data_IF_413096373900
#
_entry.id   IF_413096373900
#
_cell.length_a   1.000
_cell.length_b   1.000
_cell.length_c   1.000
_cell.angle_alpha   90.00
_cell.angle_beta   90.00
_cell.angle_gamma   90.00
#
_symmetry.space_group_name_H-M   'P 1'
#
loop_
_entity.id
_entity.type
_entity.pdbx_description
1 polymer ?
#
# COMPACT_ATOMS: atom_id res chain seq x y z
N UNK A 1 -31.55 -97.27 -32.01
CA UNK A 1 -32.32 -97.72 -30.93
C UNK A 1 -31.05 -97.07 -29.69
N UNK A 2 -31.62 -96.86 -28.37
CA UNK A 2 -31.72 -95.63 -27.59
C UNK A 2 -30.62 -95.80 -26.43
N UNK A 3 -30.59 -94.97 -25.53
CA UNK A 3 -30.65 -94.72 -24.95
C UNK A 3 -30.48 -92.92 -24.00
N UNK A 4 -31.57 -92.61 -23.66
CA UNK A 4 -32.11 -91.91 -22.38
C UNK A 4 -31.17 -90.67 -21.58
N UNK A 5 -31.14 -90.16 -21.08
CA UNK A 5 -30.66 -89.00 -20.07
C UNK A 5 -29.99 -89.60 -18.84
N UNK A 6 -29.12 -88.68 -18.57
CA UNK A 6 -29.63 -88.29 -17.06
C UNK A 6 -29.11 -86.75 -16.69
N UNK A 7 -29.13 -86.23 -15.35
CA UNK A 7 -30.64 -85.40 -15.23
C UNK A 7 -30.08 -83.72 -14.59
N UNK A 8 -31.23 -83.86 -14.41
CA UNK A 8 -30.90 -81.69 -14.03
C UNK A 8 -30.17 -81.42 -13.38
N UNK A 9 -29.34 -80.70 -13.82
CA UNK A 9 -28.49 -79.29 -12.78
C UNK A 9 -29.55 -78.35 -12.40
N UNK A 10 -29.78 -77.80 -11.48
CA UNK A 10 -30.36 -76.05 -11.16
C UNK A 10 -29.43 -75.08 -11.52
N UNK A 11 -30.06 -74.14 -12.07
CA UNK A 11 -29.01 -72.88 -12.47
C UNK A 11 -28.85 -72.44 -11.62
N UNK A 12 -27.31 -71.57 -10.88
CA UNK A 12 -27.23 -70.66 -10.23
C UNK A 12 -28.14 -69.28 -10.25
N UNK A 13 -28.49 -68.51 -10.17
CA UNK A 13 -28.96 -67.63 -9.56
C UNK A 13 -28.50 -65.67 -10.10
N UNK A 14 -29.24 -65.51 -11.33
CA UNK A 14 -28.73 -64.13 -12.01
C UNK A 14 -28.46 -63.30 -10.75
N UNK A 15 -27.31 -62.27 -10.95
CA UNK A 15 -28.01 -61.05 -10.32
C UNK A 15 -28.11 -60.02 -11.45
N UNK A 16 -29.65 -59.39 -10.73
CA UNK A 16 -30.04 -58.45 -11.19
C UNK A 16 -29.33 -56.98 -11.07
N UNK A 17 -28.73 -56.31 -12.49
CA UNK A 17 -28.39 -55.32 -13.05
C UNK A 17 -28.51 -53.98 -11.66
N UNK A 18 -28.09 -53.59 -10.94
CA UNK A 18 -28.70 -52.45 -10.27
C UNK A 18 -28.89 -51.19 -11.70
N UNK A 19 -29.63 -50.17 -12.14
CA UNK A 19 -29.29 -49.21 -12.52
C UNK A 19 -28.84 -47.90 -11.73
N UNK A 20 -28.07 -47.55 -12.30
CA UNK A 20 -27.56 -46.06 -11.88
C UNK A 20 -28.71 -45.02 -11.78
N UNK A 21 -28.77 -44.70 -10.35
CA UNK A 21 -29.77 -43.64 -9.82
C UNK A 21 -28.80 -42.31 -9.79
N UNK A 22 -28.47 -41.15 -11.01
CA UNK A 22 -27.79 -40.03 -10.74
C UNK A 22 -28.07 -39.45 -9.42
N UNK A 23 -27.24 -39.53 -8.79
CA UNK A 23 -27.68 -38.51 -7.21
C UNK A 23 -27.15 -37.48 -7.64
N UNK A 24 -28.35 -36.76 -7.45
CA UNK A 24 -27.67 -34.89 -7.38
C UNK A 24 -27.22 -34.71 -6.46
N UNK A 25 -26.20 -34.07 -6.43
CA UNK A 25 -26.00 -33.28 -5.14
C UNK A 25 -26.23 -32.26 -4.73
N UNK A 26 -27.05 -31.86 -4.06
CA UNK A 26 -27.77 -30.30 -3.79
C UNK A 26 -26.64 -29.79 -3.30
N UNK A 27 -25.71 -28.83 -3.60
CA UNK A 27 -24.98 -28.16 -2.53
C UNK A 27 -25.60 -26.84 -2.08
N UNK A 28 -26.35 -27.60 -0.46
CA UNK A 28 -27.00 -26.66 0.01
C UNK A 28 -25.79 -25.05 0.53
N UNK A 29 -25.86 -23.93 0.16
CA UNK A 29 -25.37 -22.62 0.11
C UNK A 29 -25.76 -22.56 1.45
N UNK A 30 -25.13 -22.34 2.54
CA UNK A 30 -25.09 -21.95 3.81
C UNK A 30 -24.82 -20.34 3.73
N UNK A 31 -25.65 -19.13 3.36
CA UNK A 31 -26.34 -18.40 3.73
C UNK A 31 -25.54 -17.77 5.28
N UNK A 32 -24.57 -17.17 5.76
CA UNK A 32 -24.38 -16.75 6.87
C UNK A 32 -24.88 -14.99 6.98
N UNK A 33 -26.19 -15.04 7.43
CA UNK A 33 -26.53 -13.51 7.62
C UNK A 33 -26.10 -13.16 9.21
N UNK A 34 -25.45 -12.43 8.70
CA UNK A 34 -24.68 -11.85 9.89
C UNK A 34 -25.46 -10.36 9.72
N UNK A 35 -27.08 -10.26 10.54
CA UNK A 35 -26.96 -9.31 11.02
C UNK A 35 -26.63 -8.39 12.45
N UNK A 36 -26.24 -7.05 12.66
CA UNK A 36 -25.39 -6.61 13.51
C UNK A 36 -25.29 -5.41 13.51
N UNK A 37 -26.17 -4.72 13.35
CA UNK A 37 -25.63 -2.69 13.44
C UNK A 37 -25.64 -2.45 14.59
N UNK A 38 -24.44 -1.65 14.70
CA UNK A 38 -24.14 -0.23 16.04
C UNK A 38 -24.01 0.92 15.18
N UNK A 39 -25.20 1.92 15.00
CA UNK A 39 -24.45 2.88 15.09
C UNK A 39 -23.55 3.81 15.80
N UNK A 40 -22.63 4.32 15.29
CA UNK A 40 -21.87 5.31 16.40
C UNK A 40 -22.17 6.76 15.54
N UNK A 41 -22.53 7.56 16.78
CA UNK A 41 -22.62 8.97 16.07
C UNK A 41 -21.73 9.69 15.48
N UNK A 42 -22.35 10.72 15.03
CA UNK A 42 -21.69 11.87 14.21
C UNK A 42 -21.44 12.60 15.45
N UNK A 43 -19.85 12.93 15.59
CA UNK A 43 -19.03 13.96 16.21
C UNK A 43 -19.23 14.99 14.69
N UNK A 44 -19.99 16.32 15.37
CA UNK A 44 -19.75 17.03 14.33
C UNK A 44 -18.53 17.88 13.96
N UNK A 45 -17.77 18.12 13.21
CA UNK A 45 -16.61 17.92 12.87
C UNK A 45 -16.90 19.54 11.98
N UNK A 46 -17.05 20.86 13.02
CA UNK A 46 -16.47 21.97 12.51
C UNK A 46 -15.11 22.19 13.14
N UNK A 47 -14.28 23.02 12.15
CA UNK A 47 -13.13 23.82 12.13
C UNK A 47 -12.31 22.33 11.97
N UNK A 48 -11.62 22.26 10.09
CA UNK A 48 -11.24 22.31 9.30
C UNK A 48 -10.17 23.64 9.65
N UNK A 49 -9.01 23.78 9.41
CA UNK A 49 -7.97 24.67 9.10
C UNK A 49 -7.79 24.43 7.38
N UNK A 50 -7.77 25.74 6.75
CA UNK A 50 -7.36 25.94 5.35
C UNK A 50 -5.82 25.70 5.16
N UNK A 51 -4.86 24.60 5.10
CA UNK A 51 -3.53 24.84 4.82
C UNK A 51 -3.54 25.40 3.68
N UNK A 52 -2.65 27.00 3.82
CA UNK A 52 -1.84 27.41 3.01
C UNK A 52 -1.58 26.76 1.93
N UNK A 53 -1.65 27.08 0.55
CA UNK A 53 -0.51 26.48 -0.85
C UNK A 53 0.51 27.34 -0.65
N UNK A 54 1.57 26.93 -0.18
CA UNK A 54 3.06 27.85 -0.50
C UNK A 54 3.81 27.95 -1.91
N UNK A 55 3.18 28.50 -2.71
CA UNK A 55 3.81 28.52 -3.88
C UNK A 55 5.09 29.73 -3.47
N UNK A 56 6.29 29.06 -3.68
CA UNK A 56 7.76 29.69 -3.37
C UNK A 56 8.93 28.78 -3.53
N UNK A 57 9.27 28.60 -4.69
CA UNK A 57 10.70 28.22 -4.94
C UNK A 57 11.46 28.98 -5.22
N UNK A 58 12.35 29.61 -4.35
CA UNK A 58 13.12 30.65 -4.16
C UNK A 58 14.15 29.68 -5.05
N UNK A 59 15.17 29.86 -5.85
CA UNK A 59 16.74 29.10 -6.67
C UNK A 59 17.70 29.47 -5.85
N UNK A 60 18.47 28.95 -5.90
CA UNK A 60 19.74 28.89 -4.71
C UNK A 60 20.84 29.48 -5.97
N UNK A 61 21.45 30.26 -4.71
CA UNK A 61 22.64 31.18 -5.59
C UNK A 61 24.06 30.67 -5.88
N UNK A 62 24.16 31.25 -6.88
CA UNK A 62 25.75 30.43 -7.58
C UNK A 62 26.72 30.84 -6.75
N UNK A 63 28.06 29.57 -6.47
CA UNK A 63 29.07 30.06 -5.75
C UNK A 63 30.25 30.98 -6.37
N UNK A 64 30.59 31.99 -4.97
CA UNK A 64 31.88 32.57 -4.94
C UNK A 64 32.91 32.11 -5.37
N UNK A 65 33.72 33.18 -6.55
CA UNK A 65 35.10 33.39 -6.42
C UNK A 65 35.94 33.46 -4.90
N UNK A 66 36.28 31.92 -4.82
CA UNK A 66 38.02 32.11 -4.12
C UNK A 66 39.41 32.79 -4.46
N UNK A 67 39.79 33.60 -4.74
CA UNK A 67 41.01 34.41 -4.75
C UNK A 67 42.07 33.84 -4.43
N UNK A 68 42.86 33.11 -4.58
CA UNK A 68 43.98 32.58 -3.87
C UNK A 68 45.33 33.63 -4.09
N UNK A 69 45.98 34.37 -2.99
CA UNK A 69 47.02 35.53 -3.33
C UNK A 69 48.54 34.03 -3.52
N UNK A 70 48.91 34.70 -4.57
CA UNK A 70 50.03 33.56 -5.13
C UNK A 70 51.42 34.22 -3.69
N UNK A 71 52.02 33.57 -3.16
CA UNK A 71 53.11 33.62 -2.81
C UNK A 71 54.35 33.33 -3.26
N UNK A 72 55.06 33.93 -3.80
CA UNK A 72 55.99 34.00 -4.56
C UNK A 72 57.57 33.03 -3.41
N UNK A 73 57.79 31.95 -4.01
CA UNK A 73 58.65 31.05 -3.40
C UNK A 73 60.05 31.32 -4.39
N UNK A 74 61.44 31.17 -4.35
CA UNK A 74 62.75 31.35 -4.77
C UNK A 74 63.19 30.93 -5.57
N UNK A 75 63.67 31.11 -6.64
CA UNK A 75 64.81 30.54 -7.89
C UNK A 75 64.87 29.32 -7.64
N UNK A 76 64.61 28.27 -8.41
CA UNK A 76 65.85 27.10 -8.17
C UNK A 76 65.04 25.74 -8.44
N UNK A 77 63.85 25.51 -8.70
CA UNK A 77 63.47 23.98 -8.23
C UNK A 77 62.67 23.83 -9.53
N UNK A 78 62.98 23.09 -10.61
CA UNK A 78 62.46 22.90 -11.86
C UNK A 78 61.48 21.67 -11.39
N UNK A 79 60.04 21.88 -10.71
CA UNK A 79 59.01 21.13 -11.19
C UNK A 79 58.72 20.49 -12.17
N UNK A 80 59.43 19.35 -12.70
CA UNK A 80 58.45 18.45 -13.72
C UNK A 80 56.94 18.19 -13.71
N UNK A 81 56.39 19.05 -14.11
CA UNK A 81 55.03 19.46 -14.06
C UNK A 81 54.33 18.36 -15.09
N UNK A 82 54.04 17.11 -14.35
CA UNK A 82 52.88 15.85 -14.80
C UNK A 82 51.67 16.70 -15.07
N UNK A 83 51.22 17.37 -16.12
CA UNK A 83 50.25 17.84 -16.54
C UNK A 83 49.42 16.09 -16.67
N UNK A 84 48.46 15.35 -15.42
CA UNK A 84 47.16 15.08 -15.20
C UNK A 84 46.54 15.40 -15.80
N UNK A 85 45.91 14.65 -17.32
CA UNK A 85 44.69 15.22 -18.02
C UNK A 85 43.87 14.56 -17.26
N UNK A 86 43.07 14.94 -16.85
CA UNK A 86 41.80 14.54 -15.87
C UNK A 86 40.93 13.89 -16.96
N UNK A 87 41.00 12.56 -17.41
CA UNK A 87 39.96 11.83 -18.20
C UNK A 87 38.55 12.38 -17.41
N UNK A 88 37.60 13.40 -18.27
CA UNK A 88 36.16 13.79 -18.28
C UNK A 88 35.76 12.68 -17.92
N UNK A 89 35.53 11.93 -16.42
CA UNK A 89 34.32 10.99 -16.15
C UNK A 89 32.97 11.38 -16.53
N UNK A 90 32.57 10.34 -17.09
CA UNK A 90 31.67 10.31 -17.12
C UNK A 90 30.49 10.76 -16.17
N UNK A 91 30.27 11.88 -15.87
CA UNK A 91 29.35 12.23 -14.51
C UNK A 91 28.07 11.94 -15.01
N UNK A 92 27.43 11.30 -14.98
CA UNK A 92 26.14 11.06 -14.94
C UNK A 92 25.10 12.29 -14.43
N UNK A 93 24.12 12.19 -15.00
CA UNK A 93 23.77 13.54 -14.95
C UNK A 93 22.93 13.34 -12.67
N UNK A 94 23.71 14.70 -12.61
CA UNK A 94 22.78 14.73 -11.32
C UNK A 94 21.27 15.43 -11.16
N UNK A 95 20.29 15.01 -12.35
CA UNK A 95 19.09 15.31 -12.24
C UNK A 95 18.25 14.73 -13.23
N UNK A 96 18.91 13.48 -13.09
CA UNK A 96 17.34 12.61 -13.60
C UNK A 96 15.83 12.60 -12.56
N UNK A 97 15.29 13.56 -12.80
CA UNK A 97 14.04 13.82 -12.29
C UNK A 97 13.14 12.59 -12.92
N UNK A 98 12.98 11.37 -12.04
CA UNK A 98 11.87 10.32 -12.95
C UNK A 98 10.57 10.68 -12.71
N UNK A 99 9.79 11.09 -14.27
CA UNK A 99 8.77 11.91 -14.41
C UNK A 99 7.47 11.25 -13.83
N UNK A 100 6.58 11.27 -13.04
CA UNK A 100 5.46 10.54 -12.29
C UNK A 100 4.97 10.20 -13.32
N UNK A 101 5.44 9.91 -14.72
CA UNK A 101 4.84 9.32 -16.37
C UNK A 101 5.35 8.15 -16.48
N UNK A 102 6.38 7.85 -15.45
CA UNK A 102 7.57 6.98 -15.92
C UNK A 102 7.14 5.49 -14.96
N UNK A 103 6.39 5.54 -13.89
CA UNK A 103 5.92 4.93 -13.31
C UNK A 103 5.41 3.58 -13.50
N UNK A 104 5.85 2.37 -13.71
CA UNK A 104 5.38 1.32 -14.56
C UNK A 104 3.71 0.48 -14.00
N UNK A 105 3.67 0.69 -12.84
CA UNK A 105 2.42 0.01 -12.18
C UNK A 105 1.75 1.05 -11.29
N UNK A 106 0.78 0.52 -11.17
CA UNK A 106 -0.38 1.32 -9.44
C UNK A 106 0.84 0.99 -8.40
N UNK A 107 1.34 -0.03 -8.17
CA UNK A 107 1.60 -0.48 -7.44
C UNK A 107 3.70 0.17 -6.48
N UNK A 108 4.31 0.37 -8.03
CA UNK A 108 5.33 1.26 -7.84
C UNK A 108 5.30 2.60 -7.50
N UNK A 109 3.83 3.26 -8.23
CA UNK A 109 3.47 4.56 -8.01
C UNK A 109 2.73 4.93 -6.36
N UNK A 110 2.39 4.22 -5.80
CA UNK A 110 2.32 3.53 -4.43
C UNK A 110 3.68 3.66 -3.37
N UNK A 111 4.26 2.76 -4.17
CA UNK A 111 5.35 2.77 -2.85
C UNK A 111 6.63 3.89 -3.22
N UNK A 112 6.48 4.45 -4.71
CA UNK A 112 7.33 5.87 -4.46
C UNK A 112 6.48 7.02 -3.61
N UNK A 113 4.84 7.25 -3.70
CA UNK A 113 4.69 8.32 -3.66
C UNK A 113 4.53 8.46 -1.48
N UNK A 114 4.44 7.00 -1.24
CA UNK A 114 3.98 7.16 0.61
C UNK A 114 5.74 7.42 1.24
N UNK A 115 6.82 6.65 -0.01
CA UNK A 115 8.52 7.20 0.63
C UNK A 115 8.23 8.67 0.55
N UNK A 116 8.23 9.38 -0.86
CA UNK A 116 8.46 10.71 -0.79
C UNK A 116 7.35 11.03 0.53
N UNK A 117 5.99 10.69 0.67
CA UNK A 117 5.62 11.41 1.41
C UNK A 117 6.14 11.37 3.03
N UNK A 118 6.73 10.34 3.29
CA UNK A 118 7.38 9.76 4.34
C UNK A 118 8.42 11.53 4.82
N UNK A 119 9.22 11.18 4.15
CA UNK A 119 10.48 12.44 3.85
C UNK A 119 9.77 13.83 3.98
N UNK A 120 8.83 13.91 3.51
CA UNK A 120 8.26 15.51 3.24
C UNK A 120 7.63 15.80 4.56
N UNK A 121 6.55 15.25 5.79
CA UNK A 121 5.89 15.00 6.96
C UNK A 121 7.03 14.37 8.00
N UNK A 122 8.17 14.22 7.96
CA UNK A 122 9.04 13.58 9.15
C UNK A 122 8.29 12.48 9.49
N UNK A 123 7.77 11.25 8.67
CA UNK A 123 7.45 9.98 9.00
C UNK A 123 8.81 9.53 9.21
N UNK A 124 8.83 8.45 10.07
CA UNK A 124 9.64 7.44 10.29
C UNK A 124 10.03 6.46 8.77
N UNK A 125 10.78 6.10 8.65
CA UNK A 125 11.55 5.53 7.71
C UNK A 125 10.74 3.89 7.32
N UNK A 126 9.95 3.85 6.15
CA UNK A 126 8.97 2.85 6.13
C UNK A 126 7.54 2.11 6.96
N UNK A 127 7.26 3.26 7.92
CA UNK A 127 6.10 3.49 8.55
C UNK A 127 4.86 4.04 7.66
N UNK A 128 5.37 4.57 6.55
CA UNK A 128 3.87 4.77 5.73
C UNK A 128 4.01 3.90 4.63
N UNK A 129 4.87 3.29 4.17
CA UNK A 129 5.10 2.03 3.48
C UNK A 129 3.96 1.07 4.10
N UNK A 130 4.61 0.72 5.49
CA UNK A 130 3.47 -0.23 6.06
C UNK A 130 2.34 0.29 6.33
N UNK A 131 1.71 1.57 6.54
CA UNK A 131 0.55 1.54 6.43
C UNK A 131 -0.15 1.93 4.94
N UNK A 132 0.63 1.93 4.14
CA UNK A 132 -0.08 1.68 2.57
C UNK A 132 -0.74 0.11 2.45
N UNK A 133 0.50 -0.79 2.75
CA UNK A 133 0.77 -2.18 2.51
C UNK A 133 -0.71 -2.86 3.15
N UNK A 134 -0.56 -2.39 4.68
CA UNK A 134 -1.85 -2.87 5.28
C UNK A 134 -3.41 -2.23 4.72
N UNK A 135 -3.87 -1.20 4.12
CA UNK A 135 -4.50 -0.49 3.66
C UNK A 135 -4.89 -0.58 2.09
N UNK A 136 -3.78 -0.91 1.32
CA UNK A 136 -4.26 -0.67 -0.38
C UNK A 136 -3.70 -2.22 -1.29
N UNK A 137 -2.61 -2.50 -0.04
CA UNK A 137 -1.69 -3.63 -0.60
C UNK A 137 -0.75 -2.75 -1.40
N UNK A 138 0.05 -0.97 -1.20
CA UNK A 138 0.35 -0.41 -2.14
C UNK A 138 -0.28 -0.37 -3.52
N UNK A 139 -2.21 -0.24 -3.40
CA UNK A 139 -2.37 -0.11 -4.64
C UNK A 139 -2.95 1.43 -4.80
N UNK A 140 -2.20 2.15 -5.84
CA UNK A 140 -2.44 3.61 -5.54
C UNK A 140 -3.66 3.97 -6.03
N UNK A 141 -4.63 3.04 -6.72
CA UNK A 141 -6.38 3.51 -7.27
C UNK A 141 -7.29 2.53 -6.24
N UNK A 142 -7.04 1.83 -5.46
CA UNK A 142 -7.71 0.80 -4.55
C UNK A 142 -8.89 1.62 -3.74
N UNK A 143 -9.56 0.77 -4.01
CA UNK A 143 -11.41 1.09 -3.49
C UNK A 143 -12.07 0.25 -2.78
N UNK A 144 -12.59 0.93 -1.71
CA UNK A 144 -13.67 -0.02 -1.39
C UNK A 144 -14.70 0.60 -0.71
N UNK A 145 -15.81 0.37 -2.11
CA UNK A 145 -17.56 1.00 -2.30
C UNK A 145 -18.57 -0.05 -1.28
N UNK A 146 -18.65 0.74 -0.07
CA UNK A 146 -19.96 0.01 0.31
C UNK A 146 -19.32 -1.56 0.34
N UNK A 147 -17.91 -1.43 0.91
CA UNK A 147 -17.35 -3.01 1.42
C UNK A 147 -16.94 -3.99 -0.08
N UNK A 148 -17.06 -3.53 -1.35
CA UNK A 148 -16.45 -3.87 -2.48
C UNK A 148 -15.40 -3.45 -3.11
N UNK A 149 -14.12 -4.13 -2.87
CA UNK A 149 -12.83 -3.81 -3.40
C UNK A 149 -12.48 -3.80 -4.96
N UNK A 150 -11.95 -2.90 -5.11
CA UNK A 150 -11.49 -2.61 -6.25
C UNK A 150 -9.93 -2.30 -6.49
N UNK A 151 -9.65 -2.85 -7.89
CA UNK A 151 -7.94 -2.57 -8.11
C UNK A 151 -8.03 -2.07 -9.82
N UNK A 152 -8.56 -1.19 -10.24
CA UNK A 152 -8.10 -0.90 -11.75
C UNK A 152 -6.65 -0.32 -11.51
N UNK A 153 -5.99 -0.80 -12.89
CA UNK A 153 -5.05 -0.70 -13.39
C UNK A 153 -4.66 0.96 -13.55
N UNK A 154 -5.89 1.22 -14.39
CA UNK A 154 -5.38 2.82 -15.02
C UNK A 154 -6.61 3.57 -14.10
N UNK A 155 -6.25 4.90 -14.17
CA UNK A 155 -6.71 5.78 -13.68
C UNK A 155 -8.07 6.75 -14.31
N UNK A 156 -8.19 6.24 -15.91
CA UNK A 156 -9.71 6.23 -16.31
C UNK A 156 -10.76 5.18 -15.42
N UNK A 157 -10.49 3.80 -15.59
CA UNK A 157 -11.26 2.96 -15.10
C UNK A 157 -11.69 3.33 -13.22
N UNK A 158 -10.43 3.79 -12.59
CA UNK A 158 -10.48 4.18 -11.40
C UNK A 158 -11.15 5.45 -11.35
N UNK A 159 -11.51 5.93 -11.84
CA UNK A 159 -12.60 7.08 -12.07
C UNK A 159 -14.15 7.02 -12.57
N UNK A 160 -14.40 5.73 -13.07
CA UNK A 160 -15.19 5.44 -14.10
C UNK A 160 -16.50 4.91 -12.88
N UNK A 161 -15.08 3.99 -12.06
CA UNK A 161 -16.01 2.72 -10.87
C UNK A 161 -16.05 4.02 -9.65
N UNK A 162 -15.04 4.77 -9.46
CA UNK A 162 -15.32 6.26 -7.95
C UNK A 162 -16.67 6.71 -8.21
N UNK A 163 -16.98 7.12 -9.67
CA UNK A 163 -17.77 7.81 -9.89
C UNK A 163 -19.41 7.14 -10.11
N UNK A 164 -19.28 5.90 -9.77
CA UNK A 164 -20.57 4.55 -10.23
C UNK A 164 -20.81 4.77 -8.55
N UNK A 165 -20.17 4.98 -7.68
CA UNK A 165 -20.37 4.76 -6.36
C UNK A 165 -22.09 5.89 -5.95
N UNK A 166 -22.99 4.85 -5.31
CA UNK A 166 -24.44 5.63 -5.14
C UNK A 166 -24.22 6.56 -3.75
N UNK A 167 -25.09 7.91 -3.66
CA UNK A 167 -25.28 8.73 -2.57
C UNK A 167 -25.46 7.86 -1.43
N UNK A 168 -25.00 8.32 -0.35
CA UNK A 168 -24.37 7.40 0.59
C UNK A 168 -23.80 6.40 1.07
N UNK A 169 -22.98 5.72 -0.23
CA UNK A 169 -21.99 5.00 0.15
C UNK A 169 -20.75 5.40 0.88
N UNK A 170 -19.70 4.82 1.72
CA UNK A 170 -19.00 4.71 2.07
C UNK A 170 -18.00 4.55 0.71
N UNK A 171 -16.67 5.14 0.60
CA UNK A 171 -16.25 5.19 -0.49
C UNK A 171 -14.65 5.66 0.45
N UNK A 172 -13.98 4.47 0.30
CA UNK A 172 -12.35 4.26 0.89
C UNK A 172 -11.85 4.50 -0.60
N UNK A 173 -10.59 5.35 -0.81
CA UNK A 173 -9.88 5.41 -2.28
C UNK A 173 -8.52 5.47 -1.89
N UNK A 174 -7.89 5.05 -2.83
CA UNK A 174 -5.93 5.38 -2.53
C UNK A 174 -5.31 4.33 -2.15
N UNK A 175 -3.66 4.82 -2.55
CA UNK A 175 -2.56 4.20 -1.65
C UNK A 175 -3.06 3.96 0.00
N UNK A 176 -3.78 5.25 0.51
CA UNK A 176 -3.95 4.62 2.00
C UNK A 176 -5.67 5.40 2.62
N UNK A 177 -6.00 4.63 1.13
CA UNK A 177 -7.59 4.28 1.76
C UNK A 177 -8.55 5.39 2.48
N UNK A 178 -8.14 6.90 1.61
CA UNK A 178 -8.99 7.76 2.66
C UNK A 178 -10.07 8.33 2.17
N UNK A 179 -10.88 8.15 3.42
CA UNK A 179 -12.65 8.25 3.28
C UNK A 179 -12.94 9.66 2.44
N UNK A 180 -13.23 9.00 1.13
CA UNK A 180 -13.32 10.24 0.13
C UNK A 180 -14.79 10.99 0.37
N UNK A 181 -16.02 10.43 1.35
CA UNK A 181 -17.46 11.00 1.22
C UNK A 181 -16.81 12.39 2.46
N UNK A 182 -15.73 12.51 3.68
CA UNK A 182 -15.52 13.20 4.08
C UNK A 182 -14.23 14.16 3.82
N UNK A 183 -13.24 13.47 3.27
CA UNK A 183 -12.00 14.37 3.02
C UNK A 183 -12.08 14.73 1.48
N UNK A 184 -12.84 14.55 1.06
CA UNK A 184 -12.84 14.33 -0.60
C UNK A 184 -14.25 14.77 -1.98
N UNK A 185 -15.06 15.44 -0.69
CA UNK A 185 -16.44 15.36 -1.47
C UNK A 185 -16.04 16.51 -2.65
N UNK A 186 -16.80 15.91 -3.73
CA UNK A 186 -16.77 16.41 -5.38
C UNK A 186 -15.18 16.01 -5.62
N UNK A 187 -14.78 15.43 -5.36
CA UNK A 187 -12.76 15.50 -5.68
C UNK A 187 -12.44 13.55 -6.21
N UNK A 188 -11.78 13.46 -6.66
CA UNK A 188 -11.58 12.40 -6.49
C UNK A 188 -10.10 12.26 -6.69
N UNK A 189 -9.40 12.72 -5.96
CA UNK A 189 -8.02 13.26 -5.88
C UNK A 189 -7.19 12.39 -5.01
N UNK A 190 -8.30 11.19 -3.86
CA UNK A 190 -7.68 10.37 -3.28
C UNK A 190 -7.11 8.91 -4.24
N UNK A 191 -7.39 9.58 -5.89
CA UNK A 191 -6.84 7.81 -6.89
C UNK A 191 -5.80 8.97 -7.19
N UNK A 192 -5.31 10.15 -6.79
CA UNK A 192 -4.03 10.07 -7.47
C UNK A 192 -2.92 9.58 -6.46
N UNK A 193 -1.92 8.89 -6.62
CA UNK A 193 -1.19 8.56 -5.19
C UNK A 193 0.01 9.35 -4.85
N UNK A 194 0.25 10.51 -5.21
CA UNK A 194 1.27 11.00 -4.21
C UNK A 194 -0.07 12.29 -3.25
N UNK A 195 -0.79 12.90 -4.16
CA UNK A 195 -1.88 13.93 -3.20
C UNK A 195 -2.53 12.62 -2.32
N UNK A 196 -2.85 11.57 -2.39
CA UNK A 196 -2.99 10.77 -1.01
C UNK A 196 -2.23 10.67 -0.52
N UNK A 197 -0.94 10.14 -0.44
CA UNK A 197 -0.02 9.60 0.43
C UNK A 197 0.43 11.26 0.72
N UNK A 198 0.55 12.03 0.41
CA UNK A 198 1.14 13.51 0.91
C UNK A 198 -0.10 13.81 2.22
N UNK A 199 -1.71 13.93 1.92
CA UNK A 199 -2.32 14.28 2.39
C UNK A 199 -2.40 13.39 3.48
N UNK A 200 -2.28 11.44 3.61
CA UNK A 200 -2.34 10.71 4.51
C UNK A 200 -1.18 11.16 5.38
N UNK A 201 0.25 11.17 5.37
CA UNK A 201 0.94 11.34 5.63
C UNK A 201 0.89 12.74 7.04
N UNK A 202 0.57 13.22 6.29
CA UNK A 202 0.35 14.56 7.19
C UNK A 202 -0.69 14.72 8.06
N UNK A 203 -1.78 14.03 7.70
CA UNK A 203 -2.95 13.53 8.91
C UNK A 203 -2.31 12.63 9.65
N UNK A 204 -1.68 11.67 9.42
CA UNK A 204 -0.88 10.63 10.15
C UNK A 204 0.20 11.66 11.24
N UNK A 205 0.62 12.91 11.10
CA UNK A 205 1.47 13.60 11.47
C UNK A 205 0.71 14.47 12.32
N UNK A 206 -0.07 14.92 12.38
CA UNK A 206 -1.23 15.58 13.12
C UNK A 206 -1.83 14.65 14.03
N UNK A 207 -1.64 13.58 13.95
CA UNK A 207 -2.40 12.54 15.04
C UNK A 207 -1.03 12.23 16.13
N UNK A 208 -0.08 11.90 15.55
CA UNK A 208 1.67 11.66 16.51
C UNK A 208 1.89 12.80 16.97
N UNK A 209 1.28 14.32 16.73
CA UNK A 209 2.06 15.28 17.77
C UNK A 209 0.85 15.75 18.70
N UNK A 210 -0.51 15.07 18.69
CA UNK A 210 -1.37 15.07 19.62
C UNK A 210 -1.48 13.93 20.40
N UNK A 211 -0.70 12.62 20.19
CA UNK A 211 -0.52 11.54 20.98
C UNK A 211 0.63 11.22 21.98
N UNK A 212 2.05 11.59 21.23
CA UNK A 212 3.33 11.69 21.47
C UNK A 212 3.78 10.62 20.97
N UNK A 213 3.36 9.51 20.41
CA UNK A 213 3.66 8.31 19.93
C UNK A 213 3.14 7.52 18.87
N UNK A 214 3.76 6.71 17.89
CA UNK A 214 3.05 6.53 16.84
C UNK A 214 1.89 5.51 16.57
N UNK A 215 2.11 4.46 17.64
CA UNK A 215 0.59 3.57 17.46
C UNK A 215 -0.24 4.11 18.29
N UNK A 216 -0.52 5.13 18.90
CA UNK A 216 -1.83 5.77 19.15
C UNK A 216 -1.93 6.46 18.40
N UNK A 217 -0.79 7.45 17.08
CA UNK A 217 -1.45 8.59 15.95
C UNK A 217 -2.07 6.93 15.10
N UNK A 218 -1.45 6.33 14.76
CA UNK A 218 -2.07 5.59 13.53
C UNK A 218 -3.58 4.63 14.06
N UNK A 219 -3.99 4.45 15.27
CA UNK A 219 -5.49 4.11 16.10
C UNK A 219 -6.27 5.14 15.83
N UNK A 220 -5.85 6.24 16.44
CA UNK A 220 -6.68 7.48 16.09
C UNK A 220 -7.16 7.86 14.36
N UNK A 221 -5.79 7.85 13.76
CA UNK A 221 -5.37 7.60 11.64
C UNK A 221 -6.70 7.15 11.49
N UNK A 222 -7.21 6.19 12.30
CA UNK A 222 -8.15 5.05 11.78
C UNK A 222 -9.82 5.36 11.86
N UNK A 223 -9.68 6.23 12.83
CA UNK A 223 -10.96 6.63 13.61
C UNK A 223 -11.42 6.09 15.20
N UNK A 224 -9.83 5.49 15.71
CA UNK A 224 -10.46 4.89 16.92
C UNK A 224 -10.70 3.56 17.30
N UNK A 225 -10.64 2.71 18.49
CA UNK A 225 -11.55 1.81 19.00
C UNK A 225 -10.78 0.60 18.12
N UNK A 226 -11.44 -0.35 18.49
CA UNK A 226 -10.63 -1.85 18.32
C UNK A 226 -10.52 -1.85 16.53
N UNK A 227 -11.43 -1.13 16.03
CA UNK A 227 -10.57 -1.03 14.36
C UNK A 227 -9.40 -0.30 14.17
N UNK A 228 -9.10 0.81 15.06
CA UNK A 228 -7.90 1.08 15.35
C UNK A 228 -7.26 0.03 15.23
N UNK A 229 -7.22 -0.57 16.19
CA UNK A 229 -6.30 -1.47 17.64
C UNK A 229 -5.82 -2.67 16.06
N UNK A 230 -6.42 -3.26 15.22
CA UNK A 230 -6.39 -3.99 14.05
C UNK A 230 -5.58 -3.90 13.34
N UNK A 231 -5.75 -2.15 13.03
CA UNK A 231 -4.76 -1.44 11.98
C UNK A 231 -3.74 -1.59 12.62
N UNK A 232 -3.21 -1.33 13.63
CA UNK A 232 -1.84 -0.65 14.47
C UNK A 232 -1.26 -2.13 14.12
N UNK A 233 -1.84 -3.19 14.39
CA UNK A 233 -1.17 -4.53 14.50
C UNK A 233 -1.11 -5.29 13.09
N UNK A 234 -1.53 -4.53 11.95
CA UNK A 234 -0.98 -4.96 10.34
C UNK A 234 -0.07 -3.98 10.43
N UNK A 235 -0.35 -2.82 10.21
CA UNK A 235 0.84 -1.75 9.92
C UNK A 235 2.46 -2.37 11.05
N UNK A 236 2.25 -2.65 12.06
CA UNK A 236 3.40 -2.91 13.11
C UNK A 236 3.98 -4.68 12.22
N UNK A 237 3.22 -5.49 11.44
CA UNK A 237 3.42 -6.44 10.70
C UNK A 237 4.22 -6.02 9.29
N UNK A 238 3.54 -5.34 8.49
CA UNK A 238 4.40 -4.83 7.71
C UNK A 238 5.04 -3.52 8.01
N UNK A 239 5.67 -2.96 9.09
CA UNK A 239 6.80 -2.26 9.13
C UNK A 239 8.01 -3.11 9.34
N UNK A 240 7.74 -4.22 10.32
CA UNK A 240 8.89 -5.32 9.80
C UNK A 240 9.44 -6.08 8.79
N UNK A 241 8.46 -5.56 7.47
CA UNK A 241 9.03 -5.60 6.17
C UNK A 241 9.59 -4.73 5.32
N UNK A 242 9.31 -3.68 5.38
CA UNK A 242 9.45 -1.98 4.98
C UNK A 242 10.83 -1.47 5.68
N UNK A 243 10.32 -1.86 6.81
CA UNK A 243 11.48 -1.35 7.60
C UNK A 243 12.18 -2.30 8.86
N UNK A 244 12.72 -3.55 8.69
CA UNK A 244 12.97 -4.83 10.01
C UNK A 244 13.55 -4.13 11.11
N UNK A 245 14.44 -3.02 11.04
CA UNK A 245 15.20 -2.95 12.13
C UNK A 245 14.37 -1.56 12.51
N UNK A 246 13.19 -1.00 12.55
CA UNK A 246 12.41 0.05 12.77
C UNK A 246 12.03 -0.91 14.44
N UNK A 247 12.65 0.23 15.24
CA UNK A 247 11.17 -0.32 16.99
C UNK A 247 10.53 0.93 16.99
N UNK A 248 9.43 1.65 16.20
CA UNK A 248 8.65 2.47 16.05
C UNK A 248 7.18 2.47 16.99
N UNK A 249 7.50 0.75 16.08
CA UNK A 249 5.79 0.23 17.08
C UNK A 249 6.29 -0.70 18.11
N UNK A 250 7.24 -0.57 18.45
CA UNK A 250 7.90 -2.24 19.74
C UNK A 250 6.59 -2.50 20.45
N UNK A 251 5.73 -1.69 21.02
CA UNK A 251 5.23 -1.22 22.55
C UNK A 251 3.54 -1.89 22.21
N UNK A 252 3.40 -1.97 20.64
CA UNK A 252 1.77 -2.43 19.99
C UNK A 252 1.57 -4.03 20.67
N UNK A 253 1.02 -4.03 21.14
CA UNK A 253 0.48 -5.62 21.81
C UNK A 253 -0.33 -6.03 20.93
N UNK A 254 0.32 -7.11 20.61
CA UNK A 254 -1.02 -7.86 19.16
C UNK A 254 -0.64 -9.64 19.43
N UNK A 255 -1.92 -10.54 18.84
CA UNK A 255 -1.75 -11.66 18.85
C UNK A 255 -0.88 -12.49 17.97
N UNK A 256 0.17 -13.55 17.73
CA UNK A 256 1.20 -13.68 17.11
C UNK A 256 0.58 -14.62 15.95
N UNK A 257 0.06 -15.37 16.10
CA UNK A 257 -0.53 -16.01 14.87
C UNK A 257 -0.91 -15.41 13.26
N UNK A 258 -1.64 -14.42 13.49
CA UNK A 258 -2.01 -13.18 12.30
C UNK A 258 -0.66 -12.50 11.68
N UNK A 259 0.00 -12.32 12.67
CA UNK A 259 1.35 -11.48 12.40
C UNK A 259 2.16 -12.34 11.29
N UNK A 260 2.83 -13.41 11.55
CA UNK A 260 3.57 -13.21 10.23
C UNK A 260 2.52 -13.84 8.69
N UNK A 261 1.69 -13.83 8.89
CA UNK A 261 0.60 -13.87 7.76
C UNK A 261 0.63 -12.54 7.30
N UNK A 262 0.36 -11.93 7.97
CA UNK A 262 0.52 -10.21 7.39
C UNK A 262 1.92 -9.56 6.72
N UNK A 263 3.39 -10.34 7.64
CA UNK A 263 4.33 -10.08 7.04
C UNK A 263 4.41 -10.85 5.68
N UNK A 264 4.79 -12.08 5.22
CA UNK A 264 4.74 -13.08 4.07
C UNK A 264 3.56 -11.80 3.21
N UNK A 265 2.43 -11.41 2.96
CA UNK A 265 1.84 -10.95 2.24
C UNK A 265 2.20 -9.26 2.14
N UNK A 266 3.08 -9.14 3.24
CA UNK A 266 3.66 -7.47 2.92
C UNK A 266 5.12 -7.93 2.04
N UNK A 267 5.65 -8.64 2.34
CA UNK A 267 6.79 -9.03 1.53
C UNK A 267 6.70 -9.57 -0.25
N UNK A 268 5.46 -10.47 -0.48
CA UNK A 268 5.17 -10.52 -1.64
C UNK A 268 4.45 -9.32 -2.20
N UNK A 269 3.83 -7.85 -1.75
CA UNK A 269 3.58 -7.01 -2.19
C UNK A 269 4.22 -6.17 -2.47
N UNK A 270 5.48 -5.80 -1.86
CA UNK A 270 6.83 -5.42 -1.42
C UNK A 270 7.42 -5.33 -2.53
N UNK A 271 7.89 -6.60 -2.90
CA UNK A 271 8.57 -7.12 -4.10
C UNK A 271 8.04 -6.80 -5.11
N UNK A 272 6.70 -7.03 -5.17
CA UNK A 272 5.61 -7.01 -7.04
C UNK A 272 5.83 -5.58 -7.24
N UNK A 273 5.79 -4.27 -6.12
CA UNK A 273 5.90 -2.99 -6.22
C UNK A 273 7.31 -2.92 -6.41
N UNK A 274 8.29 -2.95 -5.87
CA UNK A 274 9.75 -3.05 -6.18
C UNK A 274 10.10 -3.12 -7.57
N UNK A 275 9.62 -4.21 -7.86
CA UNK A 275 10.40 -5.14 -9.31
C UNK A 275 9.36 -4.39 -10.67
N UNK A 276 8.89 -3.14 -10.48
CA UNK A 276 8.18 -2.30 -10.80
C UNK A 276 8.26 -1.16 -11.39
N UNK A 277 9.80 -0.66 -10.54
CA UNK A 277 10.58 0.51 -10.46
C UNK A 277 12.06 0.46 -11.07
#
# INVERSE_FOLDING_TARGET
MPRSAPPTQAGSPIPRRRRSGAVRVALASTLVVGLGSLAAGCATAEDAPQLASHDGAEAPAAPGTETSTARRLAPGIILASTTRTRAAGNRAPANATVERRDIDSPRAACLDAVRQAERAHDIPEGLMVAVALAESGLHAHAMNIGGRAYFPDGMDEARRIYNSARPGQYVMAGCVQVNARVHARNSDWPLDPWRSADWGAGYLRQHYEKAGNWADAIRRWNGGGASGDRLACRVMAKLKVSNPGSSVLSDTRCGGANIAREQRNGEALLEVAEAAD
#
